data_IF_287709703701
#
_entry.id   IF_287709703701
#
_cell.length_a   1.000
_cell.length_b   1.000
_cell.length_c   1.000
_cell.angle_alpha   90.00
_cell.angle_beta   90.00
_cell.angle_gamma   90.00
#
_symmetry.space_group_name_H-M   'P 1'
#
loop_
_entity.id
_entity.type
_entity.pdbx_description
1 polymer ?
#
# COMPACT_ATOMS: atom_id res chain seq x y z
N UNK A 1 -19.08 -0.83 -34.50
CA UNK A 1 -17.84 -1.82 -34.21
C UNK A 1 -17.75 -2.28 -33.36
N UNK A 2 -17.19 -3.45 -33.28
CA UNK A 2 -17.56 -4.80 -32.21
C UNK A 2 -16.08 -5.11 -31.60
N UNK A 3 -16.20 -5.27 -30.01
CA UNK A 3 -14.98 -5.45 -29.50
C UNK A 3 -14.49 -6.79 -29.81
N UNK A 4 -13.00 -6.64 -30.51
CA UNK A 4 -12.13 -7.81 -31.07
C UNK A 4 -11.71 -9.07 -29.66
N UNK A 5 -11.82 -8.68 -28.21
CA UNK A 5 -12.22 -9.24 -27.44
C UNK A 5 -13.21 -10.43 -27.04
N UNK A 6 -14.35 -9.65 -26.99
CA UNK A 6 -15.48 -10.34 -27.11
C UNK A 6 -16.79 -10.12 -27.79
N UNK A 7 -16.42 -9.82 -28.80
CA UNK A 7 -17.37 -9.71 -29.78
C UNK A 7 -18.46 -8.88 -29.42
N UNK A 8 -18.71 -8.19 -28.52
CA UNK A 8 -19.74 -7.09 -27.72
C UNK A 8 -20.03 -6.09 -28.56
N UNK A 9 -21.18 -5.06 -29.11
CA UNK A 9 -21.03 -4.06 -30.18
C UNK A 9 -20.27 -2.69 -28.93
N UNK A 10 -19.68 -2.04 -29.54
CA UNK A 10 -18.89 -1.12 -28.81
C UNK A 10 -20.01 0.46 -29.00
N UNK A 11 -19.98 0.87 -28.00
CA UNK A 11 -20.82 2.66 -27.75
C UNK A 11 -19.89 3.18 -29.05
N UNK A 12 -20.17 4.49 -29.67
CA UNK A 12 -19.55 4.74 -30.48
C UNK A 12 -18.32 6.30 -29.52
N UNK A 13 -17.56 5.53 -30.04
CA UNK A 13 -15.84 6.52 -29.53
C UNK A 13 -15.78 5.75 -27.96
N UNK A 14 -16.25 4.90 -27.74
CA UNK A 14 -15.60 4.15 -26.35
C UNK A 14 -14.33 3.52 -26.25
N UNK A 15 -13.48 4.07 -25.38
CA UNK A 15 -12.31 3.87 -25.32
C UNK A 15 -11.59 2.76 -24.62
N UNK A 16 -12.98 2.26 -24.12
CA UNK A 16 -12.23 0.71 -23.22
C UNK A 16 -13.86 -0.31 -23.75
N UNK A 17 -14.48 -1.61 -24.01
CA UNK A 17 -15.17 -2.05 -23.95
C UNK A 17 -15.63 -2.03 -22.44
N UNK A 18 -16.61 -1.94 -22.25
CA UNK A 18 -17.80 -1.85 -21.14
C UNK A 18 -18.31 -3.30 -20.55
N UNK A 19 -17.77 -4.30 -21.46
CA UNK A 19 -18.09 -5.86 -21.06
C UNK A 19 -17.04 -6.10 -20.43
N UNK A 20 -15.71 -6.44 -20.96
CA UNK A 20 -14.68 -7.43 -21.01
C UNK A 20 -13.54 -6.39 -20.65
N UNK A 21 -13.36 -4.86 -20.10
CA UNK A 21 -12.31 -4.09 -20.06
C UNK A 21 -11.54 -4.05 -21.54
N UNK A 22 -11.39 -4.33 -22.74
CA UNK A 22 -10.40 -4.33 -23.75
C UNK A 22 -10.77 -2.87 -24.03
N UNK A 23 -9.36 -2.23 -24.25
CA UNK A 23 -9.17 -1.20 -25.08
C UNK A 23 -9.42 -0.93 -26.75
N UNK A 24 -10.00 0.04 -26.79
CA UNK A 24 -10.67 0.09 -28.43
C UNK A 24 -9.63 0.54 -29.39
N UNK A 25 -9.49 0.86 -30.97
CA UNK A 25 -9.16 1.29 -31.48
C UNK A 25 -8.77 3.01 -30.97
N UNK A 26 -9.65 3.63 -30.85
CA UNK A 26 -10.08 4.87 -30.20
C UNK A 26 -9.14 4.86 -29.20
N UNK A 27 -8.94 4.16 -28.09
CA UNK A 27 -7.54 4.38 -27.18
C UNK A 27 -6.63 4.73 -27.97
N UNK A 28 -6.62 4.36 -28.97
CA UNK A 28 -4.82 4.26 -29.55
C UNK A 28 -4.63 5.46 -30.18
N UNK A 29 -5.83 5.99 -30.82
CA UNK A 29 -6.02 7.30 -31.59
C UNK A 29 -5.88 8.56 -30.75
N UNK A 30 -6.10 8.30 -29.59
CA UNK A 30 -5.98 9.60 -28.56
C UNK A 30 -4.84 9.81 -27.78
N UNK A 31 -3.65 8.64 -28.60
CA UNK A 31 -2.28 8.54 -27.79
C UNK A 31 -1.45 8.72 -28.72
N UNK A 32 -1.73 9.49 -29.96
CA UNK A 32 -0.38 10.06 -30.40
C UNK A 32 -0.14 11.64 -30.26
N UNK A 33 0.84 11.78 -29.85
CA UNK A 33 2.28 11.72 -30.57
C UNK A 33 3.46 11.75 -29.84
N UNK A 34 4.20 10.48 -29.62
CA UNK A 34 6.17 11.04 -29.20
C UNK A 34 6.84 11.01 -30.48
N UNK A 35 7.63 12.30 -31.09
CA UNK A 35 8.09 12.59 -31.76
C UNK A 35 9.60 11.50 -32.25
N UNK A 36 9.44 10.57 -31.38
CA UNK A 36 10.96 9.60 -31.62
C UNK A 36 10.25 8.01 -31.42
N UNK A 37 10.25 7.71 -33.09
CA UNK A 37 10.30 6.33 -32.84
C UNK A 37 10.65 5.90 -34.33
N UNK A 38 11.83 5.26 -34.28
CA UNK A 38 12.42 4.56 -35.54
C UNK A 38 11.38 4.04 -36.72
N UNK A 39 11.05 3.75 -37.67
CA UNK A 39 10.58 3.35 -38.35
C UNK A 39 11.69 2.08 -39.13
N UNK A 40 11.22 0.75 -38.48
CA UNK A 40 11.17 -0.53 -38.91
C UNK A 40 10.47 -0.59 -40.35
N UNK A 41 11.16 -1.47 -41.35
CA UNK A 41 10.72 -1.80 -42.79
C UNK A 41 9.83 -3.04 -42.60
N UNK A 42 8.50 -3.05 -42.84
CA UNK A 42 7.77 -3.69 -44.03
C UNK A 42 8.48 -4.73 -44.73
N UNK A 43 8.33 -6.44 -44.97
CA UNK A 43 8.67 -6.96 -45.91
C UNK A 43 7.31 -6.93 -46.70
N UNK A 44 8.07 -7.77 -47.92
CA UNK A 44 7.06 -7.82 -49.05
C UNK A 44 6.22 -8.76 -49.57
N UNK A 45 5.04 -8.75 -49.37
CA UNK A 45 3.92 -10.04 -49.44
C UNK A 45 3.72 -9.85 -51.32
N UNK A 46 3.78 -11.46 -51.60
CA UNK A 46 3.71 -11.90 -53.06
C UNK A 46 2.22 -11.62 -53.45
N UNK A 47 2.37 -11.02 -54.97
CA UNK A 47 1.46 -10.93 -55.99
C UNK A 47 0.61 -12.32 -56.19
N UNK A 48 -0.52 -12.20 -56.90
CA UNK A 48 -0.77 -12.20 -58.14
C UNK A 48 -2.62 -12.33 -57.94
N UNK A 49 -3.33 -12.40 -59.05
CA UNK A 49 -3.96 -11.28 -59.97
C UNK A 49 -4.91 -11.35 -60.16
N UNK A 50 -4.91 -10.10 -61.19
CA UNK A 50 -6.10 -9.24 -62.21
C UNK A 50 -7.16 -10.34 -62.58
N UNK A 51 -8.71 -9.56 -62.55
CA UNK A 51 -9.73 -10.02 -63.40
C UNK A 51 -10.36 -8.89 -63.79
N UNK A 52 -10.25 -8.92 -65.51
CA UNK A 52 -10.94 -7.64 -66.18
C UNK A 52 -12.36 -7.74 -66.22
N UNK A 53 -13.77 -6.48 -66.70
CA UNK A 53 -13.36 -5.64 -67.53
C UNK A 53 -15.12 -5.18 -67.75
N UNK A 54 -15.68 -4.16 -68.20
CA UNK A 54 -15.25 -3.07 -69.06
C UNK A 54 -16.21 -1.85 -68.33
N UNK A 55 -15.37 -0.54 -69.05
CA UNK A 55 -15.64 0.88 -69.01
C UNK A 55 -17.07 1.28 -70.15
N UNK A 56 -18.00 1.64 -69.52
CA UNK A 56 -18.64 2.40 -71.00
C UNK A 56 -18.32 4.32 -70.38
N UNK A 57 -17.82 4.94 -71.32
CA UNK A 57 -18.07 6.36 -71.39
C UNK A 57 -19.96 6.97 -71.56
N UNK A 58 -19.67 7.86 -71.10
CA UNK A 58 -20.19 8.92 -71.70
C UNK A 58 -20.79 10.14 -70.66
N UNK A 59 -20.72 11.32 -71.01
CA UNK A 59 -21.67 12.30 -70.98
C UNK A 59 -21.68 12.83 -69.34
N UNK A 60 -20.52 14.61 -68.88
CA UNK A 60 -20.69 15.46 -68.41
C UNK A 60 -21.61 16.34 -69.27
N UNK A 61 -22.67 17.08 -68.90
CA UNK A 61 -22.37 18.45 -68.70
C UNK A 61 -23.07 18.99 -67.17
N UNK A 62 -22.02 19.54 -66.45
CA UNK A 62 -22.34 20.52 -65.75
C UNK A 62 -23.89 21.26 -65.60
N UNK A 63 -24.72 20.65 -64.39
CA UNK A 63 -25.47 22.01 -64.23
C UNK A 63 -26.05 21.08 -62.67
N UNK A 64 -25.58 21.51 -61.32
CA UNK A 64 -25.98 21.85 -60.27
C UNK A 64 -25.52 22.25 -59.18
N UNK A 65 -25.92 23.41 -58.31
CA UNK A 65 -25.21 23.87 -57.27
C UNK A 65 -24.70 23.17 -56.42
N UNK A 66 -23.39 22.89 -56.10
CA UNK A 66 -22.63 22.48 -54.56
C UNK A 66 -22.73 23.28 -54.16
N UNK A 67 -23.20 23.19 -52.64
CA UNK A 67 -23.51 23.92 -51.34
C UNK A 67 -22.26 23.59 -50.86
N UNK A 68 -21.35 24.24 -50.50
CA UNK A 68 -20.15 24.16 -49.12
C UNK A 68 -20.71 23.94 -48.40
N UNK A 69 -19.89 22.74 -47.78
CA UNK A 69 -20.14 22.13 -46.15
C UNK A 69 -19.40 22.96 -45.34
N UNK A 70 -18.25 23.83 -45.79
CA UNK A 70 -17.03 24.27 -44.34
C UNK A 70 -17.63 25.93 -44.67
N UNK A 71 -18.88 26.26 -43.67
CA UNK A 71 -19.58 27.75 -42.90
C UNK A 71 -19.54 27.12 -41.74
N UNK A 72 -18.29 26.75 -41.05
CA UNK A 72 -18.53 26.88 -39.00
C UNK A 72 -18.76 28.31 -39.09
N UNK A 73 -19.83 28.59 -38.67
CA UNK A 73 -20.17 30.05 -37.53
C UNK A 73 -18.64 30.09 -36.46
N UNK A 74 -18.12 31.67 -36.28
CA UNK A 74 -17.22 31.95 -35.48
C UNK A 74 -17.62 31.31 -34.01
N UNK A 75 -17.02 31.18 -33.40
CA UNK A 75 -16.99 30.45 -31.68
C UNK A 75 -17.65 31.97 -31.25
N UNK A 76 -18.83 31.71 -30.27
CA UNK A 76 -19.27 33.08 -29.15
C UNK A 76 -17.89 33.25 -28.31
N UNK A 77 -17.78 34.35 -27.92
CA UNK A 77 -17.07 35.63 -27.16
C UNK A 77 -16.92 34.73 -26.13
N UNK A 78 -15.69 34.45 -25.16
CA UNK A 78 -15.36 34.04 -23.61
C UNK A 78 -16.32 34.45 -22.50
N UNK A 79 -17.21 33.94 -22.21
CA UNK A 79 -17.90 34.04 -20.93
C UNK A 79 -17.27 34.53 -19.82
N UNK A 80 -16.93 35.58 -19.87
CA UNK A 80 -16.14 35.87 -17.71
C UNK A 80 -16.94 35.41 -17.43
N UNK A 81 -16.40 34.46 -16.52
CA UNK A 81 -17.09 33.65 -14.77
C UNK A 81 -17.13 34.95 -14.00
N UNK A 82 -18.85 35.59 -13.97
CA UNK A 82 -18.69 36.33 -12.60
C UNK A 82 -18.03 36.18 -11.14
N UNK A 83 -17.15 36.27 -10.66
CA UNK A 83 -16.45 35.85 -9.68
C UNK A 83 -17.66 35.68 -8.21
N UNK A 84 -17.74 33.99 -7.72
CA UNK A 84 -18.85 34.40 -6.78
C UNK A 84 -18.44 35.34 -5.65
N UNK A 85 -19.58 36.30 -5.45
CA UNK A 85 -19.69 36.78 -3.73
C UNK A 85 -18.42 36.30 -2.50
N UNK A 86 -17.66 37.22 -2.03
CA UNK A 86 -17.13 36.94 -0.91
C UNK A 86 -17.74 36.13 0.67
N UNK A 87 -17.54 34.92 0.28
CA UNK A 87 -17.82 34.10 1.61
C UNK A 87 -17.73 35.14 2.81
N UNK A 88 -18.94 35.79 3.55
CA UNK A 88 -18.16 36.26 4.71
C UNK A 88 -17.10 35.03 5.94
N UNK A 89 -16.25 35.78 6.73
CA UNK A 89 -15.83 34.39 7.44
C UNK A 89 -16.58 33.95 8.71
N UNK A 90 -16.61 32.93 8.68
CA UNK A 90 -17.46 32.17 9.51
C UNK A 90 -17.00 32.46 11.07
N UNK A 91 -17.29 33.32 12.17
CA UNK A 91 -17.36 33.23 13.35
C UNK A 91 -16.55 31.94 14.02
N UNK A 92 -16.02 31.60 14.47
CA UNK A 92 -15.71 30.40 15.34
C UNK A 92 -17.06 30.39 16.12
N UNK A 93 -17.30 29.36 16.37
CA UNK A 93 -18.48 28.35 17.25
C UNK A 93 -17.50 28.96 18.86
N UNK A 94 -17.87 29.12 20.12
CA UNK A 94 -17.37 28.87 21.33
C UNK A 94 -17.95 27.71 21.49
N UNK A 95 -17.01 26.78 22.17
CA UNK A 95 -17.43 25.57 22.93
C UNK A 95 -17.63 25.84 24.19
N UNK A 96 -18.35 26.43 25.00
CA UNK A 96 -18.08 26.58 26.64
C UNK A 96 -17.89 25.22 27.22
N UNK A 97 -16.48 25.04 27.73
CA UNK A 97 -16.41 23.62 28.10
C UNK A 97 -17.28 24.49 29.97
N UNK A 98 -17.61 23.13 30.13
CA UNK A 98 -18.52 23.50 31.40
C UNK A 98 -17.59 22.78 32.39
N UNK A 99 -17.35 23.53 33.40
CA UNK A 99 -16.76 23.36 34.62
C UNK A 99 -16.94 22.28 35.44
N UNK A 100 -17.54 21.59 35.73
CA UNK A 100 -18.13 20.36 35.96
C UNK A 100 -17.32 19.22 36.09
N UNK A 101 -15.85 19.26 35.72
CA UNK A 101 -15.12 18.10 35.42
C UNK A 101 -13.91 18.88 36.19
N UNK A 102 -13.90 20.60 36.69
CA UNK A 102 -12.85 20.38 37.71
C UNK A 102 -12.82 20.34 38.94
N UNK A 103 -14.32 20.48 39.36
CA UNK A 103 -14.63 20.09 40.62
C UNK A 103 -14.38 18.14 41.15
N UNK A 104 -14.72 17.91 39.68
CA UNK A 104 -14.87 16.25 40.04
C UNK A 104 -13.22 15.59 40.38
N UNK A 105 -12.46 16.16 39.45
CA UNK A 105 -10.82 15.99 39.85
C UNK A 105 -10.27 16.44 41.08
N UNK A 106 -10.96 17.86 41.40
CA UNK A 106 -10.56 18.23 43.10
C UNK A 106 -10.90 17.30 44.15
N UNK A 107 -12.39 16.80 44.02
CA UNK A 107 -12.98 15.74 44.72
C UNK A 107 -11.80 14.79 44.66
N UNK A 108 -11.81 14.03 43.51
CA UNK A 108 -11.19 12.61 43.98
C UNK A 108 -9.82 12.99 44.56
N UNK A 109 -8.70 14.06 44.08
CA UNK A 109 -7.19 13.95 44.55
C UNK A 109 -7.68 14.12 46.05
N UNK A 110 -8.24 15.32 47.07
CA UNK A 110 -8.77 15.10 48.44
C UNK A 110 -8.79 13.64 48.83
N UNK A 111 -9.97 13.02 48.27
CA UNK A 111 -10.11 11.95 48.89
C UNK A 111 -9.25 10.43 49.33
N UNK A 112 -8.20 10.81 48.24
CA UNK A 112 -6.92 9.86 47.79
C UNK A 112 -5.76 10.38 49.02
N UNK A 113 -5.38 11.78 49.01
CA UNK A 113 -4.79 12.15 50.02
C UNK A 113 -5.31 11.97 51.64
N UNK A 114 -6.42 11.66 52.30
CA UNK A 114 -6.68 11.34 53.05
C UNK A 114 -5.93 9.44 52.97
N UNK A 115 -6.68 8.72 52.53
CA UNK A 115 -6.69 7.58 52.48
C UNK A 115 -4.66 6.89 52.67
N UNK A 116 -4.16 8.03 52.21
CA UNK A 116 -2.35 7.52 52.20
C UNK A 116 -1.81 7.94 53.43
N UNK A 117 -2.42 8.68 54.29
CA UNK A 117 -1.88 9.47 55.49
C UNK A 117 -2.49 8.49 56.76
N UNK A 118 -3.84 7.88 56.63
CA UNK A 118 -4.16 7.13 57.56
C UNK A 118 -3.42 5.68 57.47
N UNK A 119 -2.77 5.48 56.57
CA UNK A 119 -2.19 3.54 55.96
C UNK A 119 -0.50 4.28 56.98
N UNK A 120 0.01 5.51 56.33
CA UNK A 120 1.61 5.60 57.15
C UNK A 120 1.33 6.19 58.69
N UNK A 121 0.08 5.70 59.33
CA UNK A 121 0.79 6.21 60.95
C UNK A 121 0.15 4.91 61.31
N UNK A 122 -0.15 3.76 61.10
CA UNK A 122 -0.02 2.79 61.67
C UNK A 122 1.24 1.49 61.70
N UNK A 123 2.37 1.61 62.54
CA UNK A 123 3.27 1.11 61.91
C UNK A 123 4.27 1.34 63.41
N UNK A 124 3.80 0.87 64.74
CA UNK A 124 4.61 1.25 65.55
C UNK A 124 4.99 -0.54 65.94
N UNK A 125 6.79 -0.38 66.12
CA UNK A 125 7.58 -1.41 67.40
C UNK A 125 8.03 -2.84 66.92
N UNK A 126 8.34 -3.49 66.93
CA UNK A 126 8.81 -4.38 67.20
C UNK A 126 10.75 -4.76 67.25
N UNK A 127 11.15 -4.95 68.18
CA UNK A 127 12.74 -4.86 68.87
C UNK A 127 13.40 -6.14 68.03
N UNK A 128 14.72 -5.91 68.29
CA UNK A 128 15.50 -7.38 67.55
C UNK A 128 15.99 -8.26 68.71
N UNK A 129 15.51 -9.68 68.37
CA UNK A 129 15.97 -10.43 69.24
C UNK A 129 16.20 -12.17 67.96
N UNK A 130 16.93 -13.19 68.65
CA UNK A 130 17.97 -13.35 67.57
C UNK A 130 17.88 -14.83 66.78
N UNK A 131 18.40 -15.22 65.49
CA UNK A 131 18.77 -16.12 65.05
C UNK A 131 18.02 -17.69 64.64
N UNK A 132 17.31 -18.30 64.08
CA UNK A 132 17.54 -19.34 63.48
C UNK A 132 17.94 -19.51 62.11
N UNK A 133 18.92 -20.62 61.20
CA UNK A 133 19.16 -20.71 60.35
C UNK A 133 18.10 -21.58 60.09
N UNK A 134 17.08 -21.56 58.86
CA UNK A 134 16.63 -22.37 58.60
C UNK A 134 16.67 -22.69 56.69
N UNK A 135 16.93 -22.97 55.86
CA UNK A 135 17.19 -23.29 54.60
C UNK A 135 16.35 -23.95 53.90
N UNK A 136 15.48 -22.92 53.78
CA UNK A 136 14.19 -22.87 52.86
C UNK A 136 14.91 -22.53 51.32
N UNK A 137 15.07 -23.54 50.85
CA UNK A 137 15.28 -23.50 49.18
C UNK A 137 13.76 -23.31 48.50
N UNK A 138 13.72 -21.84 48.49
CA UNK A 138 12.34 -21.54 47.79
C UNK A 138 12.99 -22.10 46.45
N UNK A 139 12.58 -22.79 45.65
CA UNK A 139 12.86 -23.42 44.18
C UNK A 139 12.38 -22.32 43.26
N UNK A 140 12.39 -20.97 42.83
CA UNK A 140 12.04 -20.01 42.43
C UNK A 140 11.83 -21.06 40.79
N UNK A 141 11.06 -21.61 40.25
CA UNK A 141 10.99 -21.92 39.55
C UNK A 141 11.43 -20.57 38.35
N UNK A 142 12.35 -20.04 37.87
CA UNK A 142 12.15 -19.53 36.87
C UNK A 142 11.95 -20.14 35.77
N UNK A 143 10.83 -20.43 35.57
CA UNK A 143 10.63 -20.43 34.04
C UNK A 143 11.12 -19.92 32.81
N UNK A 144 12.17 -20.04 32.56
CA UNK A 144 13.04 -19.59 31.05
C UNK A 144 12.01 -20.04 29.96
N UNK A 145 10.94 -18.93 29.41
CA UNK A 145 9.75 -19.08 28.43
C UNK A 145 11.21 -19.17 27.83
N UNK A 146 12.10 -20.30 27.31
CA UNK A 146 12.83 -20.12 25.96
C UNK A 146 11.73 -20.27 25.13
N UNK A 147 11.71 -19.18 24.17
CA UNK A 147 11.21 -18.69 23.10
C UNK A 147 11.95 -19.43 22.21
N UNK A 148 11.35 -20.91 21.23
CA UNK A 148 12.40 -21.16 20.30
C UNK A 148 12.16 -20.59 19.06
N UNK A 149 13.93 -19.79 19.32
CA UNK A 149 13.55 -18.65 17.93
C UNK A 149 13.67 -19.67 16.62
N UNK A 150 12.98 -19.60 15.79
CA UNK A 150 13.08 -20.56 14.08
C UNK A 150 14.48 -19.76 13.75
N UNK A 151 15.02 -20.83 13.70
CA UNK A 151 16.32 -21.23 13.57
C UNK A 151 16.31 -20.70 11.42
N UNK A 152 17.45 -20.24 10.93
CA UNK A 152 17.67 -19.48 10.20
C UNK A 152 17.70 -20.46 8.68
N UNK A 153 18.10 -21.94 8.90
CA UNK A 153 17.80 -23.50 7.82
C UNK A 153 16.64 -23.12 7.85
N UNK A 154 15.88 -23.84 9.09
CA UNK A 154 14.54 -24.17 9.03
C UNK A 154 13.25 -22.95 8.25
N UNK A 155 13.67 -21.14 8.81
CA UNK A 155 12.85 -20.48 8.26
C UNK A 155 13.24 -20.50 6.31
N UNK A 156 14.72 -20.38 6.07
CA UNK A 156 14.84 -20.69 4.75
C UNK A 156 14.50 -21.97 3.73
N UNK A 157 14.18 -22.97 4.44
CA UNK A 157 13.34 -23.89 4.30
C UNK A 157 11.56 -23.88 4.28
N UNK A 158 11.34 -23.57 5.17
CA UNK A 158 9.87 -23.59 4.94
C UNK A 158 9.69 -22.41 3.84
N UNK A 159 10.79 -21.06 3.65
CA UNK A 159 10.10 -20.28 2.44
C UNK A 159 10.59 -21.24 1.41
N UNK A 160 11.58 -21.67 0.83
CA UNK A 160 11.69 -22.59 -0.35
C UNK A 160 10.30 -23.72 -0.40
N UNK A 161 10.11 -24.61 0.07
CA UNK A 161 8.70 -25.16 0.08
C UNK A 161 7.60 -24.79 -0.33
N UNK A 162 7.55 -23.50 0.33
CA UNK A 162 6.18 -22.58 0.25
C UNK A 162 5.99 -22.08 -0.99
N UNK A 163 7.16 -21.68 -1.76
CA UNK A 163 7.09 -20.79 -3.00
C UNK A 163 7.15 -21.85 -4.12
N UNK A 164 7.43 -23.43 -3.83
CA UNK A 164 7.58 -23.99 -4.43
C UNK A 164 6.01 -24.45 -5.23
N UNK A 165 5.05 -24.37 -4.85
CA UNK A 165 3.48 -24.52 -4.43
C UNK A 165 3.05 -23.31 -5.47
N UNK A 166 1.49 -23.32 -5.84
CA UNK A 166 0.89 -22.49 -6.25
C UNK A 166 0.28 -21.67 -5.27
N UNK A 167 0.60 -20.16 -5.81
CA UNK A 167 -0.09 -19.00 -4.90
C UNK A 167 -1.37 -19.51 -4.70
N UNK A 168 -1.88 -18.74 -3.67
CA UNK A 168 -3.33 -18.34 -3.26
C UNK A 168 -4.11 -16.81 -3.98
N UNK A 169 -2.86 -16.26 -3.81
CA UNK A 169 -3.05 -15.36 -4.89
C UNK A 169 -2.20 -14.85 -5.58
N UNK A 170 -2.03 -14.15 -6.62
CA UNK A 170 -1.31 -13.70 -7.88
C UNK A 170 -1.33 -12.96 -8.59
N UNK A 171 -0.86 -11.49 -8.28
CA UNK A 171 -1.08 -10.42 -9.08
C UNK A 171 -0.17 -9.40 -9.70
N UNK A 172 -0.52 -8.60 -10.95
CA UNK A 172 0.54 -8.49 -11.40
C UNK A 172 0.65 -6.77 -10.54
N UNK A 173 -0.38 -6.46 -10.19
CA UNK A 173 -0.91 -4.81 -9.79
C UNK A 173 -0.71 -4.23 -10.51
N UNK A 174 -1.36 -4.42 -12.04
CA UNK A 174 -1.52 -2.95 -12.73
C UNK A 174 -2.82 -2.17 -12.68
N UNK A 175 -3.60 -2.98 -12.26
CA UNK A 175 -5.02 -2.16 -12.13
C UNK A 175 -5.79 -2.04 -11.08
N UNK A 176 -6.85 -2.14 -10.83
CA UNK A 176 -7.94 -2.59 -9.44
C UNK A 176 -8.46 -3.74 -9.99
N UNK A 177 -8.88 -4.54 -8.86
CA UNK A 177 -9.49 -5.54 -8.97
C UNK A 177 -10.41 -6.17 -7.85
N UNK A 178 -10.51 -7.05 -7.64
CA UNK A 178 -11.37 -7.53 -6.52
C UNK A 178 -10.96 -7.63 -5.20
N UNK A 179 -9.88 -7.37 -4.89
CA UNK A 179 -9.42 -7.61 -3.69
C UNK A 179 -8.55 -5.67 -2.64
N UNK A 180 -9.93 -5.20 -3.68
CA UNK A 180 -10.22 -3.89 -2.90
C UNK A 180 -9.15 -2.78 -2.57
N UNK A 181 -8.03 -2.71 -3.58
CA UNK A 181 -6.94 -2.22 -3.28
C UNK A 181 -7.25 -0.46 -3.64
N UNK A 182 -6.62 0.41 -2.30
CA UNK A 182 -6.99 1.50 -2.03
C UNK A 182 -5.98 2.28 -3.57
N UNK A 183 -7.36 3.45 -3.85
CA UNK A 183 -6.56 3.86 -5.21
C UNK A 183 -6.62 5.17 -5.52
N UNK A 184 -6.87 6.34 -4.28
CA UNK A 184 -6.96 7.19 -3.89
C UNK A 184 -6.00 7.97 -3.82
N UNK A 185 -5.56 9.75 -3.94
CA UNK A 185 -4.65 10.49 -3.26
C UNK A 185 -5.17 10.90 -2.22
N UNK A 186 -4.72 11.36 -0.94
CA UNK A 186 -4.90 11.98 0.13
C UNK A 186 -4.00 13.27 -0.17
N UNK A 187 -4.43 13.83 1.42
CA UNK A 187 -3.38 14.98 1.38
C UNK A 187 -1.56 14.34 1.19
N UNK A 188 -1.13 14.02 1.88
CA UNK A 188 0.02 13.31 2.18
C UNK A 188 0.29 12.39 1.77
N UNK A 189 -0.14 11.26 1.22
CA UNK A 189 -0.40 10.05 0.63
C UNK A 189 -0.98 9.85 -0.04
N UNK A 190 -0.75 8.96 -1.32
CA UNK A 190 -1.01 8.16 -2.70
C UNK A 190 -0.89 6.82 -2.68
N UNK A 191 -1.73 6.52 -3.17
CA UNK A 191 -1.83 4.72 -4.06
C UNK A 191 -2.89 4.42 -5.04
N UNK A 192 -1.59 4.51 -6.11
CA UNK A 192 -2.22 4.66 -7.52
C UNK A 192 -2.04 3.28 -8.15
N UNK A 193 -2.66 2.97 -9.63
CA UNK A 193 -2.15 2.55 -10.67
C UNK A 193 -1.89 3.32 -11.99
N UNK A 194 -0.30 3.10 -11.67
CA UNK A 194 0.11 4.20 -12.87
C UNK A 194 1.30 2.89 -13.89
N UNK A 195 0.95 2.96 -15.25
CA UNK A 195 2.27 2.12 -15.98
C UNK A 195 3.31 0.68 -15.49
N UNK A 196 1.47 0.30 -15.35
CA UNK A 196 1.62 -0.99 -14.98
C UNK A 196 2.08 -1.68 -13.95
N UNK A 197 2.15 -0.87 -12.63
CA UNK A 197 1.83 -0.86 -11.14
C UNK A 197 1.56 -0.92 -10.05
N UNK A 198 1.81 -1.00 -9.26
CA UNK A 198 0.73 -0.13 -8.02
C UNK A 198 2.09 0.70 -7.44
N UNK A 199 1.50 1.74 -7.41
CA UNK A 199 2.31 3.06 -6.91
C UNK A 199 2.08 3.25 -5.44
N UNK A 200 2.68 3.78 -4.25
CA UNK A 200 2.47 4.29 -3.38
C UNK A 200 3.48 4.98 -2.45
N UNK A 201 3.09 6.29 -2.37
CA UNK A 201 3.77 7.29 -2.27
C UNK A 201 3.17 8.38 -0.80
N UNK A 202 4.13 8.71 -0.32
CA UNK A 202 4.31 9.96 0.69
C UNK A 202 5.08 10.74 1.16
N UNK A 203 4.29 11.81 1.52
CA UNK A 203 4.79 12.95 1.23
C UNK A 203 6.25 13.30 2.87
N UNK A 204 7.08 14.24 2.85
CA UNK A 204 7.95 13.98 3.75
C UNK A 204 7.32 13.84 4.84
N UNK A 205 8.07 12.86 6.05
CA UNK A 205 7.48 12.94 7.44
C UNK A 205 6.51 11.94 7.23
N UNK A 206 5.47 11.61 6.54
CA UNK A 206 4.63 10.91 6.42
C UNK A 206 5.00 9.11 5.61
N UNK A 207 3.95 8.40 6.19
CA UNK A 207 4.17 6.90 5.27
C UNK A 207 2.81 6.63 4.88
N UNK A 208 2.59 5.75 4.05
CA UNK A 208 1.80 5.66 3.02
C UNK A 208 1.69 3.98 3.40
N UNK A 209 0.48 3.34 4.34
CA UNK A 209 -0.03 2.42 3.67
C UNK A 209 -0.93 2.20 2.77
N UNK A 210 -0.88 1.51 1.82
CA UNK A 210 -2.09 0.86 0.31
C UNK A 210 -2.43 -1.13 0.49
N UNK A 211 -3.52 -0.79 0.98
CA UNK A 211 -4.49 -1.82 1.29
C UNK A 211 -4.56 -2.91 0.38
N UNK A 212 -5.29 -3.93 0.14
CA UNK A 212 -6.47 -4.52 -0.19
C UNK A 212 -7.35 -5.11 0.64
N UNK A 213 -8.08 -4.11 0.72
CA UNK A 213 -9.12 -4.00 1.63
C UNK A 213 -10.23 -5.30 2.15
N UNK A 214 -10.09 -5.55 0.56
CA UNK A 214 -11.04 -7.21 0.80
C UNK A 214 -10.18 -8.26 1.27
N UNK A 215 -9.24 -8.08 1.93
CA UNK A 215 -8.06 -9.78 2.08
C UNK A 215 -8.09 -9.84 3.51
N UNK A 216 -8.25 -10.89 4.31
CA UNK A 216 -8.09 -11.27 5.52
C UNK A 216 -7.07 -12.64 5.82
N UNK A 217 -5.71 -12.69 6.08
CA UNK A 217 -4.64 -13.92 6.12
C UNK A 217 -4.46 -13.62 7.94
N UNK A 218 -4.27 -15.33 8.54
CA UNK A 218 -3.80 -15.31 9.74
C UNK A 218 -2.18 -15.87 9.44
N UNK A 219 -1.78 -16.58 8.83
CA UNK A 219 -0.74 -17.37 8.89
C UNK A 219 -0.41 -17.74 6.68
N UNK A 220 0.45 -16.99 6.43
CA UNK A 220 0.48 -16.43 5.38
C UNK A 220 2.40 -16.29 4.83
N UNK A 221 2.69 -16.53 3.52
CA UNK A 221 3.52 -15.88 3.21
C UNK A 221 3.05 -15.23 2.29
N UNK A 222 3.96 -13.91 2.21
CA UNK A 222 3.21 -12.99 1.16
C UNK A 222 4.82 -12.15 0.65
N UNK A 223 5.16 -12.01 -0.87
CA UNK A 223 6.60 -11.42 -1.21
C UNK A 223 5.31 -10.47 -2.44
N UNK A 224 6.52 -9.55 -2.35
CA UNK A 224 6.11 -8.80 -3.50
C UNK A 224 7.16 -8.14 -4.32
N UNK A 225 7.59 -7.59 -6.01
CA UNK A 225 8.52 -6.88 -6.65
C UNK A 225 8.34 -5.86 -6.06
N UNK A 226 9.56 -4.98 -5.98
CA UNK A 226 9.40 -3.47 -5.36
C UNK A 226 10.69 -2.99 -5.70
N UNK A 227 10.17 -1.66 -6.47
CA UNK A 227 11.09 -0.94 -7.01
C UNK A 227 10.92 0.48 -6.36
N UNK A 228 11.59 1.06 -5.26
CA UNK A 228 11.93 2.24 -4.81
C UNK A 228 12.35 3.55 -5.91
N UNK A 229 11.27 4.44 -6.52
CA UNK A 229 11.28 5.15 -7.94
C UNK A 229 12.53 6.69 -6.98
N UNK A 230 11.54 6.84 -5.85
CA UNK A 230 12.38 7.76 -5.46
C UNK A 230 12.21 7.93 -3.89
N UNK A 231 12.95 8.55 -2.83
CA UNK A 231 13.07 8.46 -1.57
C UNK A 231 13.96 7.16 -1.52
N UNK A 232 12.92 6.82 0.26
CA UNK A 232 14.01 5.97 0.67
C UNK A 232 13.80 4.42 1.11
N UNK A 233 12.36 4.19 1.51
CA UNK A 233 12.15 3.47 2.04
C UNK A 233 10.78 2.82 1.50
N UNK A 234 10.61 1.59 0.92
CA UNK A 234 9.17 0.61 0.97
C UNK A 234 8.95 -0.65 1.25
N UNK A 235 7.80 -1.50 1.82
CA UNK A 235 8.04 -3.02 1.39
C UNK A 235 6.68 -3.04 1.89
N UNK A 236 5.81 -3.47 2.33
CA UNK A 236 4.76 -4.75 2.78
C UNK A 236 4.00 -4.54 4.25
N UNK A 237 2.69 -4.34 4.07
CA UNK A 237 1.81 -4.37 5.44
C UNK A 237 0.89 -5.67 5.61
N UNK A 238 1.16 -6.08 6.33
CA UNK A 238 0.15 -7.58 6.64
C UNK A 238 -0.39 -7.83 7.98
N UNK A 239 -1.47 -8.45 8.64
CA UNK A 239 -2.13 -8.55 8.86
C UNK A 239 -3.07 -7.00 9.74
N UNK A 240 -3.05 -6.47 8.73
CA UNK A 240 -3.17 -5.09 9.12
C UNK A 240 -5.04 -5.33 9.40
N UNK A 241 -5.42 -3.65 9.92
CA UNK A 241 -6.49 -3.41 10.01
C UNK A 241 -7.01 -2.21 9.62
N UNK A 242 -7.26 -1.69 8.58
CA UNK A 242 -7.65 -0.47 8.20
C UNK A 242 -8.36 0.61 9.14
N UNK A 243 -9.63 0.02 9.44
CA UNK A 243 -10.67 0.44 10.44
C UNK A 243 -9.82 1.20 11.73
N UNK A 244 -8.37 0.50 12.43
CA UNK A 244 -8.24 0.33 13.93
C UNK A 244 -6.93 1.06 13.98
N UNK A 245 -6.38 1.32 12.48
CA UNK A 245 -5.13 1.48 12.36
C UNK A 245 -3.78 1.16 13.03
N UNK A 246 -3.73 -0.62 12.84
CA UNK A 246 -2.95 -1.21 13.37
C UNK A 246 -2.36 -3.07 12.58
N UNK A 247 -0.99 -2.77 12.34
CA UNK A 247 -0.68 -3.46 11.61
C UNK A 247 1.08 -3.92 11.63
N UNK A 248 1.77 -5.02 10.96
CA UNK A 248 2.92 -4.98 10.53
C UNK A 248 3.58 -4.67 9.86
N UNK A 249 4.29 -3.55 9.71
CA UNK A 249 4.97 -3.09 8.46
C UNK A 249 6.33 -3.64 8.22
N UNK A 250 6.74 -4.59 7.30
CA UNK A 250 7.99 -4.52 6.92
C UNK A 250 8.65 -3.69 5.71
N UNK A 251 9.84 -2.98 6.16
CA UNK A 251 10.31 -1.93 4.81
C UNK A 251 11.89 -3.08 4.52
N UNK A 252 12.30 -2.48 3.95
CA UNK A 252 13.79 -2.07 3.22
C UNK A 252 13.99 -0.69 2.84
N UNK A 253 15.52 -0.58 2.81
CA UNK A 253 15.91 1.02 2.67
C UNK A 253 17.08 0.39 1.50
N UNK A 254 17.22 1.92 0.74
CA UNK A 254 17.92 2.46 -0.53
C UNK A 254 19.24 1.95 0.09
N UNK A 255 20.19 1.98 1.35
CA UNK A 255 21.32 2.00 1.91
C UNK A 255 21.82 0.40 2.29
N UNK A 256 20.37 -0.43 1.84
CA UNK A 256 20.69 -1.91 2.27
C UNK A 256 19.88 -2.06 3.72
N UNK A 257 19.50 -1.50 4.47
CA UNK A 257 19.01 -1.70 5.96
C UNK A 257 17.31 -1.88 5.75
N UNK A 258 16.92 -2.46 6.95
CA UNK A 258 16.01 -3.35 6.95
C UNK A 258 15.06 -3.09 8.36
N UNK A 259 13.55 -2.89 8.35
CA UNK A 259 13.28 -3.06 9.68
C UNK A 259 11.80 -3.06 9.57
N UNK A 260 11.44 -4.31 10.86
CA UNK A 260 10.24 -4.71 11.08
C UNK A 260 9.51 -3.84 12.38
N UNK A 261 8.43 -3.07 11.90
CA UNK A 261 7.80 -2.73 12.72
C UNK A 261 6.31 -3.18 13.63
N UNK A 262 5.89 -2.98 14.18
CA UNK A 262 4.10 -3.02 14.34
C UNK A 262 3.71 -1.23 14.89
N UNK A 263 3.17 -1.36 14.49
CA UNK A 263 2.12 0.32 14.69
C UNK A 263 1.15 0.01 15.28
N UNK A 264 0.75 0.87 16.31
CA UNK A 264 -0.08 0.52 17.76
C UNK A 264 -0.71 2.27 17.74
N UNK A 265 -2.04 2.34 19.07
CA UNK A 265 -2.23 3.52 19.03
C UNK A 265 -2.00 3.18 20.67
N UNK A 266 -1.03 3.99 20.87
CA UNK A 266 -0.29 4.46 22.63
C UNK A 266 -1.27 5.72 22.75
N UNK A 267 -1.70 5.49 23.90
CA UNK A 267 -2.85 6.22 24.85
C UNK A 267 -4.09 7.43 23.71
N UNK A 268 -4.25 6.68 22.60
CA UNK A 268 -4.44 7.32 21.34
C UNK A 268 -4.23 8.27 20.48
N UNK A 269 -2.48 8.18 20.76
CA UNK A 269 -1.55 8.54 19.69
C UNK A 269 -0.90 7.31 19.27
N UNK A 270 -0.56 7.39 18.15
CA UNK A 270 0.33 6.93 16.77
C UNK A 270 1.23 6.46 17.29
N UNK A 271 1.88 5.00 17.39
CA UNK A 271 3.21 4.83 17.27
C UNK A 271 3.64 3.21 17.17
N UNK A 272 4.91 3.75 15.98
CA UNK A 272 5.47 2.70 15.39
C UNK A 272 7.03 1.82 16.97
N UNK A 273 6.49 0.88 17.05
CA UNK A 273 6.94 0.42 17.54
C UNK A 273 7.93 -0.81 16.94
N UNK A 274 9.37 -0.67 17.27
CA UNK A 274 10.64 -1.92 16.12
C UNK A 274 10.32 -3.29 16.76
N UNK A 275 10.64 -4.41 16.34
CA UNK A 275 10.49 -5.95 16.20
C UNK A 275 12.12 -6.29 15.93
N UNK A 276 12.07 -5.51 15.07
CA UNK A 276 13.80 -6.80 14.64
C UNK A 276 14.22 -5.56 13.35
N UNK A 277 15.45 -5.30 13.30
CA UNK A 277 16.04 -4.13 12.24
C UNK A 277 17.45 -4.94 12.55
N UNK A 278 18.04 -4.10 11.19
CA UNK A 278 19.35 -4.70 10.45
C UNK A 278 19.89 -3.99 9.46
N UNK A 279 20.79 -4.51 8.26
CA UNK A 279 21.34 -4.79 7.10
C UNK A 279 21.37 -5.90 6.97
N UNK A 280 21.66 -5.81 5.19
CA UNK A 280 21.85 -7.39 4.07
C UNK A 280 22.46 -6.51 3.28
N UNK A 281 23.68 -7.86 2.78
CA UNK A 281 23.79 -7.55 1.53
C UNK A 281 22.85 -7.92 0.70
N UNK A 282 21.60 -9.06 1.14
CA UNK A 282 21.02 -9.63 0.24
C UNK A 282 19.81 -8.33 -0.62
N UNK A 283 19.71 -7.30 0.16
CA UNK A 283 19.46 -5.93 -0.17
C UNK A 283 20.10 -5.02 -1.58
N UNK A 284 19.35 -5.03 -3.17
CA UNK A 284 20.46 -4.39 -3.94
C UNK A 284 20.38 -2.89 -3.31
N UNK A 285 21.06 -2.35 -3.05
CA UNK A 285 21.26 -0.58 -2.71
C UNK A 285 20.77 0.48 -3.80
N UNK A 286 20.16 1.59 -3.62
CA UNK A 286 20.06 2.73 -4.58
C UNK A 286 18.57 2.77 -5.07
N UNK A 287 18.15 3.20 -5.49
CA UNK A 287 16.66 3.88 -6.26
C UNK A 287 16.60 3.05 -7.27
N UNK A 288 15.85 3.03 -7.99
CA UNK A 288 15.92 1.95 -9.13
C UNK A 288 16.10 0.85 -9.27
N UNK A 289 16.41 0.20 -8.00
CA UNK A 289 16.65 -0.97 -8.22
C UNK A 289 15.48 -2.54 -7.51
N UNK A 290 15.17 -3.49 -8.55
CA UNK A 290 14.41 -4.50 -8.01
C UNK A 290 14.50 -4.90 -6.92
N UNK A 291 13.94 -4.95 -6.09
CA UNK A 291 13.91 -6.12 -4.18
C UNK A 291 12.70 -6.78 -4.47
N UNK A 292 12.89 -8.48 -4.14
CA UNK A 292 11.87 -8.85 -3.97
C UNK A 292 11.37 -9.00 -2.66
N UNK A 293 10.86 -8.16 -2.22
CA UNK A 293 10.35 -8.12 -0.29
C UNK A 293 9.86 -9.42 0.05
N UNK A 294 9.58 -10.27 1.05
CA UNK A 294 8.57 -11.08 1.62
C UNK A 294 8.48 -11.21 2.97
N UNK A 295 7.67 -11.51 3.76
CA UNK A 295 7.52 -12.04 5.02
C UNK A 295 6.82 -12.70 4.95
N UNK A 296 7.19 -13.65 5.92
CA UNK A 296 6.60 -15.32 6.56
C UNK A 296 5.90 -15.28 7.92
N UNK A 297 4.79 -15.70 8.24
CA UNK A 297 4.15 -15.34 9.29
C UNK A 297 3.26 -16.30 9.86
N UNK A 298 3.67 -17.56 11.16
CA UNK A 298 3.14 -18.75 11.67
C UNK A 298 2.75 -18.64 12.51
N UNK A 299 1.66 -18.68 13.13
CA UNK A 299 1.10 -18.46 14.71
C UNK A 299 2.02 -16.87 15.30
N UNK A 300 2.84 -16.86 16.30
CA UNK A 300 3.05 -15.60 16.68
C UNK A 300 4.87 -15.34 15.75
N UNK A 301 4.92 -16.23 15.17
CA UNK A 301 6.58 -16.02 14.64
C UNK A 301 6.30 -15.17 13.46
N UNK A 302 7.41 -14.12 12.89
CA UNK A 302 7.52 -14.05 11.70
C UNK A 302 9.11 -13.61 11.66
N UNK A 303 9.35 -14.41 10.33
CA UNK A 303 10.39 -14.23 9.74
C UNK A 303 10.37 -13.36 8.34
N UNK A 304 11.48 -12.36 8.04
CA UNK A 304 11.50 -11.76 6.85
C UNK A 304 13.01 -12.09 5.74
N UNK A 305 12.29 -11.83 4.54
CA UNK A 305 13.10 -12.42 3.60
C UNK A 305 13.61 -11.09 2.35
N UNK A 306 14.61 -11.54 2.15
CA UNK A 306 15.11 -10.18 0.65
C UNK A 306 15.13 -10.57 -0.53
N UNK A 307 15.00 -11.01 -1.63
CA UNK A 307 15.77 -11.39 -2.56
C UNK A 307 15.71 -12.80 -2.58
N UNK A 308 14.55 -13.92 -1.99
CA UNK A 308 14.60 -15.38 -1.70
C UNK A 308 15.93 -15.93 -0.49
N UNK A 309 16.04 -14.86 0.42
CA UNK A 309 17.20 -14.70 0.96
C UNK A 309 16.69 -14.36 2.95
N UNK A 310 16.93 -15.39 3.50
CA UNK A 310 16.19 -15.01 5.00
C UNK A 310 17.45 -14.25 5.63
N UNK A 311 17.01 -13.18 6.12
CA UNK A 311 16.95 -11.92 7.00
C UNK A 311 17.21 -12.14 8.44
N UNK A 312 15.91 -12.24 8.87
CA UNK A 312 15.40 -12.40 10.69
C UNK A 312 14.37 -12.63 10.79
N UNK A 313 13.57 -12.94 12.37
CA UNK A 313 12.62 -13.69 12.64
C UNK A 313 12.70 -12.77 13.61
N UNK A 314 11.62 -13.17 14.53
CA UNK A 314 11.23 -12.46 15.79
C UNK A 314 9.53 -13.33 16.19
N UNK A 315 8.82 -12.67 17.25
CA UNK A 315 8.02 -14.09 17.78
C UNK A 315 7.31 -12.59 18.19
N UNK A 316 6.05 -12.20 18.07
CA UNK A 316 4.91 -11.03 18.55
C UNK A 316 3.53 -11.78 18.28
N UNK A 317 2.74 -11.08 19.40
CA UNK A 317 1.24 -11.99 19.57
C UNK A 317 0.57 -10.73 19.49
N UNK A 318 0.95 -9.38 18.83
CA UNK A 318 0.13 -8.66 18.71
C UNK A 318 -1.18 -8.59 17.93
N UNK A 319 -0.97 -8.41 16.77
CA UNK A 319 -2.01 -8.91 15.48
C UNK A 319 -1.31 -10.30 14.78
N UNK A 320 -2.70 -11.18 15.11
CA UNK A 320 -2.60 -12.96 14.28
C UNK A 320 -3.45 -12.49 13.01
N UNK A 321 -4.17 -11.91 12.66
CA UNK A 321 -4.88 -12.06 11.63
C UNK A 321 -5.20 -10.48 10.85
N UNK A 322 -5.67 -10.13 9.56
CA UNK A 322 -5.79 -9.16 8.90
C UNK A 322 -5.54 -9.16 7.13
N UNK A 323 -5.80 -7.55 6.97
CA UNK A 323 -5.24 -7.46 5.41
C UNK A 323 -4.07 -7.43 5.28
N UNK A 324 -4.26 -7.26 4.27
CA UNK A 324 -2.33 -7.32 3.90
C UNK A 324 -2.37 -5.78 2.53
N UNK A 325 -0.94 -5.28 2.30
CA UNK A 325 -0.79 -4.57 1.47
C UNK A 325 0.68 -3.91 1.42
N UNK A 326 0.94 -3.16 0.42
CA UNK A 326 2.01 -2.99 0.33
C UNK A 326 2.43 -1.00 1.25
N UNK A 327 3.09 -1.09 1.19
CA UNK A 327 3.87 0.53 2.25
C UNK A 327 5.14 1.21 1.49
N UNK A 328 4.94 2.42 1.96
CA UNK A 328 6.03 3.92 1.97
C UNK A 328 5.96 4.75 2.77
N UNK A 329 7.20 4.64 3.16
CA UNK A 329 8.01 5.59 4.69
C UNK A 329 8.76 6.75 3.85
N UNK A 330 8.46 7.71 4.15
CA UNK A 330 9.36 8.90 3.74
C UNK A 330 10.36 9.23 5.35
N UNK A 331 11.36 9.53 5.12
CA UNK A 331 12.01 10.22 5.38
C UNK A 331 11.87 11.73 5.66
N UNK A 332 12.50 12.80 6.02
CA UNK A 332 12.35 14.52 6.53
C UNK A 332 12.54 14.80 4.81
N UNK A 333 12.86 14.40 3.86
CA UNK A 333 13.15 14.40 2.35
C UNK A 333 13.61 13.37 1.56
N UNK A 334 13.53 13.04 0.57
CA UNK A 334 12.60 13.67 -0.39
C UNK A 334 11.13 13.20 -0.50
N UNK A 335 10.21 13.34 -1.09
CA UNK A 335 8.89 12.46 -1.32
C UNK A 335 9.09 11.12 -1.87
N UNK A 336 8.73 9.83 -1.18
CA UNK A 336 9.13 8.74 -1.34
C UNK A 336 7.82 8.00 -2.75
N UNK A 337 8.18 7.15 -3.32
CA UNK A 337 7.26 7.03 -4.45
C UNK A 337 8.17 5.51 -4.61
N UNK A 338 7.62 4.01 -4.40
CA UNK A 338 7.82 2.78 -4.49
C UNK A 338 6.75 2.26 -5.64
N UNK A 339 7.20 1.47 -6.45
CA UNK A 339 6.05 0.61 -7.41
C UNK A 339 6.35 -0.52 -7.05
N UNK A 340 5.46 -1.67 -7.06
CA UNK A 340 4.93 -2.83 -6.82
C UNK A 340 4.43 -3.32 -8.04
N UNK A 341 4.52 -4.15 -8.20
CA UNK A 341 4.61 -5.89 -9.46
C UNK A 341 4.51 -7.21 -8.58
N UNK A 342 3.96 -8.05 -9.28
CA UNK A 342 4.16 -9.43 -8.98
C UNK A 342 3.79 -10.05 -7.58
N UNK A 343 2.74 -9.45 -6.96
CA UNK A 343 2.43 -9.87 -5.41
C UNK A 343 2.07 -11.27 -5.06
N UNK A 344 2.23 -11.89 -4.40
CA UNK A 344 1.81 -13.30 -4.22
C UNK A 344 1.71 -14.11 -2.53
N UNK A 345 0.63 -14.24 -2.55
CA UNK A 345 -0.02 -14.98 -1.35
C UNK A 345 -0.05 -16.49 -1.38
N UNK A 346 1.04 -17.26 0.20
CA UNK A 346 0.38 -18.09 0.37
C UNK A 346 -0.40 -17.93 1.69
N UNK A 347 -0.87 -19.35 1.78
CA UNK A 347 -2.06 -19.43 3.06
C UNK A 347 -0.77 -20.68 3.79
N UNK A 348 -0.62 -20.53 4.86
CA UNK A 348 0.18 -21.40 5.76
C UNK A 348 0.07 -22.70 6.47
#
# INVERSE_FOLDING_TARGET
MDCTSCHQQLPLKAKVCPNCGTPTSAYYEASGTSSEAHTLPSAPSRGMPNSNTPSTLDMNPYRDAVSNPYTSAPPPPPQYATNPPPVSPMSPAKKRVGWNVVASVLALVLIGAGIFIFLSKSGSNAGPLPGQNTSNSSTTSTQSTSTIKLSASTAQKLYDTTISSSPLMNEDLGAPDSYGWDHQAQANTSCTFSGGAYHAQAKPRYFSPCYASATNFSDLLLQVQMTVVSGHSGGVVFRADDTKDYEYQFRISTDGTYILNKYVLEYGKPASKPLLSGSSPAIIKGTNQPNLVAVLAQGNAIAVYVNKKYLAATNDTTYQQGQIGVYVDSDPSPVVDAAFTKLQVWRL
#
